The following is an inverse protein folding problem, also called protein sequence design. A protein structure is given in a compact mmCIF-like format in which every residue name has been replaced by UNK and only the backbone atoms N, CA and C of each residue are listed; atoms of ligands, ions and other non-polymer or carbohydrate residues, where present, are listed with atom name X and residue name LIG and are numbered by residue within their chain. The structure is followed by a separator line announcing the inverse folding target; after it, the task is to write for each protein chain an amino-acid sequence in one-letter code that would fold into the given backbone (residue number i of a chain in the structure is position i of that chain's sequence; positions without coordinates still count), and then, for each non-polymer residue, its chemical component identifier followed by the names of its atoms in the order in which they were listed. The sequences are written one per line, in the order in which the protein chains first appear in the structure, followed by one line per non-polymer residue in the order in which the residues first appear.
data_IF_433781548062
#
_entry.id   IF_433781548062
#
_cell.length_a   1.000
_cell.length_b   1.000
_cell.length_c   1.000
_cell.angle_alpha   90.00
_cell.angle_beta   90.00
_cell.angle_gamma   90.00
#
_symmetry.space_group_name_H-M   'P 1'
#
loop_
_entity.id
_entity.type
_entity.pdbx_description
1 polymer ?
#
# COMPACT_ATOMS: atom_id res chain seq x y z
N UNK A 1 17.20 -24.39 11.72
CA UNK A 1 17.54 -24.24 12.90
C UNK A 1 17.97 -25.50 13.31
N UNK A 2 17.13 -25.91 14.32
CA UNK A 2 17.30 -27.67 14.87
C UNK A 2 17.87 -28.23 13.55
N UNK A 3 17.87 -28.59 12.35
CA UNK A 3 18.69 -29.45 11.57
C UNK A 3 19.81 -28.56 11.50
N UNK A 4 20.43 -27.21 11.92
CA UNK A 4 21.51 -26.96 11.35
C UNK A 4 22.13 -26.94 13.11
N UNK A 5 21.44 -27.02 14.45
CA UNK A 5 22.06 -27.67 15.27
C UNK A 5 22.77 -28.86 15.20
N UNK A 6 21.52 -29.69 15.18
CA UNK A 6 22.27 -31.48 15.15
C UNK A 6 23.45 -31.50 14.32
N UNK A 7 23.53 -30.92 13.07
CA UNK A 7 24.60 -31.15 11.96
C UNK A 7 25.95 -30.41 12.79
N UNK A 8 25.83 -29.33 13.34
CA UNK A 8 26.70 -28.40 14.19
C UNK A 8 27.21 -29.42 14.80
N UNK A 9 26.81 -30.01 16.49
CA UNK A 9 26.46 -30.59 17.44
C UNK A 9 27.51 -32.23 16.56
N UNK A 10 27.49 -32.59 15.91
CA UNK A 10 27.84 -33.68 15.29
C UNK A 10 29.11 -33.65 14.56
N UNK A 11 29.82 -32.24 14.21
CA UNK A 11 30.85 -31.96 13.89
C UNK A 11 31.88 -31.78 14.98
N UNK A 12 31.27 -31.43 16.68
CA UNK A 12 31.94 -31.77 17.88
C UNK A 12 32.66 -30.17 18.32
N UNK A 13 31.38 -29.17 17.64
CA UNK A 13 32.14 -27.69 17.78
C UNK A 13 32.21 -26.81 18.54
N UNK A 14 32.43 -26.36 19.48
CA UNK A 14 32.59 -25.50 20.83
C UNK A 14 30.68 -24.97 20.51
N UNK A 15 30.41 -24.39 21.58
CA UNK A 15 29.02 -23.75 22.01
C UNK A 15 28.90 -22.59 20.96
N UNK A 16 29.96 -21.73 21.26
CA UNK A 16 29.92 -20.48 20.32
C UNK A 16 30.54 -20.57 19.38
N UNK A 17 30.86 -21.53 18.42
CA UNK A 17 31.07 -21.50 16.75
C UNK A 17 29.37 -22.38 16.79
N UNK A 18 28.88 -23.21 17.90
CA UNK A 18 27.17 -23.66 17.09
C UNK A 18 26.52 -22.10 16.84
N UNK A 19 26.27 -21.52 18.04
CA UNK A 19 25.70 -20.08 17.82
C UNK A 19 26.01 -19.28 17.00
N UNK A 20 27.06 -18.96 16.66
CA UNK A 20 27.36 -18.61 15.24
C UNK A 20 26.80 -18.87 14.01
N UNK A 21 27.55 -20.11 13.70
CA UNK A 21 26.56 -20.93 12.77
C UNK A 21 25.46 -21.08 12.43
N UNK A 22 24.37 -21.43 13.58
CA UNK A 22 23.21 -20.56 14.00
C UNK A 22 22.29 -19.51 13.50
N UNK A 23 22.95 -18.81 13.90
CA UNK A 23 22.65 -17.32 13.33
C UNK A 23 23.05 -16.85 11.88
N UNK A 24 24.46 -16.90 11.54
CA UNK A 24 24.73 -16.82 10.03
C UNK A 24 23.68 -18.01 9.10
N UNK A 25 23.02 -19.26 9.46
CA UNK A 25 22.50 -20.01 8.67
C UNK A 25 21.16 -19.10 8.70
N UNK A 26 20.84 -18.99 10.13
CA UNK A 26 19.39 -18.17 10.18
C UNK A 26 19.42 -17.15 9.29
N UNK A 27 20.05 -15.88 9.51
CA UNK A 27 19.94 -15.02 8.43
C UNK A 27 20.81 -15.31 6.86
N UNK A 28 21.31 -16.43 6.88
CA UNK A 28 20.97 -16.51 5.23
C UNK A 28 19.78 -16.53 4.48
N UNK A 29 19.01 -17.59 5.51
CA UNK A 29 17.77 -18.14 5.20
C UNK A 29 16.34 -16.83 5.28
N UNK A 30 16.59 -15.83 5.92
CA UNK A 30 15.92 -14.61 6.40
C UNK A 30 16.17 -13.95 4.65
N UNK A 31 17.65 -13.45 5.11
CA UNK A 31 17.98 -12.41 4.13
C UNK A 31 17.94 -12.67 2.75
N UNK A 32 18.32 -14.05 2.16
CA UNK A 32 17.91 -14.88 0.55
C UNK A 32 16.97 -15.12 0.35
N UNK A 33 16.48 -16.57 0.75
CA UNK A 33 15.62 -17.39 0.73
C UNK A 33 14.29 -16.77 0.61
N UNK A 34 13.83 -15.95 2.49
CA UNK A 34 12.53 -15.57 2.43
C UNK A 34 12.74 -14.22 1.87
N UNK A 35 13.26 -13.20 1.83
CA UNK A 35 13.16 -12.28 0.93
C UNK A 35 13.12 -12.32 -0.74
N UNK A 36 13.35 -13.00 -1.16
CA UNK A 36 13.23 -13.38 -2.42
C UNK A 36 12.00 -14.09 -2.82
N UNK A 37 11.19 -14.96 -1.86
CA UNK A 37 10.06 -15.36 -1.85
C UNK A 37 8.83 -14.39 -1.84
N UNK A 38 9.33 -13.40 -0.85
CA UNK A 38 8.40 -12.32 -0.40
C UNK A 38 8.33 -11.53 -1.48
N UNK A 39 9.55 -11.19 -2.38
CA UNK A 39 9.39 -10.53 -3.33
C UNK A 39 9.33 -10.84 -4.92
N UNK A 40 9.03 -12.08 -4.70
CA UNK A 40 8.41 -12.85 -5.80
C UNK A 40 6.92 -12.89 -5.75
N UNK A 41 6.70 -13.02 -4.58
CA UNK A 41 4.80 -13.25 -4.11
C UNK A 41 4.42 -11.70 -4.21
N UNK A 42 5.00 -10.80 -3.61
CA UNK A 42 4.64 -9.23 -4.12
C UNK A 42 4.42 -8.95 -5.32
N UNK A 43 5.19 -8.92 -6.65
CA UNK A 43 5.47 -8.81 -7.60
C UNK A 43 4.77 -9.58 -8.51
N UNK A 44 3.66 -10.72 -7.99
CA UNK A 44 2.94 -11.82 -8.79
C UNK A 44 2.38 -10.73 -9.48
N UNK A 45 1.44 -11.00 -10.73
CA UNK A 45 1.08 -10.08 -11.31
C UNK A 45 -0.54 -9.78 -10.94
N UNK A 46 -1.12 -11.33 -10.69
CA UNK A 46 -2.64 -11.38 -10.25
C UNK A 46 -2.68 -11.37 -8.84
N UNK A 47 -1.94 -10.70 -7.89
CA UNK A 47 -1.49 -10.27 -6.59
C UNK A 47 -2.83 -9.30 -6.18
N UNK A 48 -3.77 -9.80 -5.77
CA UNK A 48 -5.03 -8.57 -4.68
C UNK A 48 -4.59 -7.81 -3.99
N UNK A 49 -5.11 -6.63 -3.51
CA UNK A 49 -5.06 -5.41 -2.82
C UNK A 49 -4.61 -6.30 -1.59
N UNK A 50 -6.09 -6.90 -0.99
CA UNK A 50 -6.55 -7.80 0.23
C UNK A 50 -5.03 -8.75 0.44
N UNK A 51 -4.46 -9.50 -0.03
CA UNK A 51 -3.65 -10.07 -0.17
C UNK A 51 -1.55 -9.18 0.17
N UNK A 52 -1.84 -8.14 -0.41
CA UNK A 52 -0.63 -7.02 -0.12
C UNK A 52 -1.00 -6.82 1.90
N UNK A 53 -1.81 -6.42 1.77
CA UNK A 53 -2.47 -5.97 3.29
C UNK A 53 -2.05 -7.14 4.33
N UNK A 54 -2.36 -8.51 3.43
CA UNK A 54 -2.14 -9.11 4.75
C UNK A 54 -0.49 -9.44 4.24
N UNK A 55 0.14 -9.46 3.68
CA UNK A 55 1.36 -9.48 3.86
C UNK A 55 2.23 -8.37 4.37
N UNK A 56 1.61 -7.06 4.39
CA UNK A 56 2.48 -6.08 5.40
C UNK A 56 1.86 -6.63 6.68
N UNK A 57 0.54 -7.13 7.19
CA UNK A 57 0.66 -7.38 8.85
C UNK A 57 1.92 -8.44 9.26
N UNK A 58 1.59 -9.79 8.14
CA UNK A 58 2.70 -10.62 8.38
C UNK A 58 3.83 -10.32 8.59
N UNK A 59 4.56 -9.87 7.60
CA UNK A 59 5.75 -9.30 7.72
C UNK A 59 6.31 -8.54 9.11
N UNK A 60 5.01 -7.65 9.46
CA UNK A 60 4.94 -7.11 10.85
C UNK A 60 5.19 -7.62 11.88
N UNK A 61 4.35 -9.34 12.12
CA UNK A 61 4.99 -10.22 12.84
C UNK A 61 5.71 -10.73 13.20
N UNK A 62 6.26 -11.35 12.07
CA UNK A 62 7.65 -11.27 11.34
C UNK A 62 8.29 -10.83 11.75
N UNK A 63 8.61 -10.09 12.04
CA UNK A 63 9.43 -8.72 12.26
C UNK A 63 10.00 -9.13 14.00
N UNK A 64 8.50 -8.70 14.38
CA UNK A 64 8.18 -9.09 16.23
C UNK A 64 8.57 -10.66 16.57
N UNK A 65 8.65 -11.05 15.71
CA UNK A 65 9.41 -12.79 16.33
C UNK A 65 10.35 -12.96 16.13
N UNK A 66 11.30 -12.43 15.47
CA UNK A 66 12.87 -12.21 15.41
C UNK A 66 13.36 -12.25 16.42
N UNK A 67 12.76 -11.31 17.86
CA UNK A 67 13.56 -11.39 18.79
C UNK A 67 13.48 -12.75 19.64
N UNK A 68 11.93 -13.20 19.30
CA UNK A 68 12.02 -15.11 20.16
C UNK A 68 12.70 -15.95 19.34
N UNK A 69 13.11 -15.54 18.22
CA UNK A 69 14.42 -16.51 17.16
C UNK A 69 15.68 -16.39 18.14
N UNK A 70 16.09 -15.00 18.33
CA UNK A 70 17.41 -14.51 19.20
C UNK A 70 16.90 -15.26 20.49
N UNK A 71 15.98 -15.25 20.98
CA UNK A 71 16.25 -15.38 22.19
C UNK A 71 16.87 -16.93 22.47
N UNK A 72 15.59 -17.70 21.12
CA UNK A 72 15.56 -19.46 21.17
C UNK A 72 16.64 -19.71 20.79
N UNK A 73 17.71 -19.35 19.80
CA UNK A 73 18.98 -19.15 19.45
C UNK A 73 20.02 -19.16 20.87
N UNK A 74 20.09 -18.32 21.65
CA UNK A 74 20.88 -18.44 22.75
C UNK A 74 20.37 -19.68 24.02
N UNK A 75 19.27 -19.63 24.01
CA UNK A 75 18.83 -20.41 24.72
C UNK A 75 19.31 -22.09 24.36
N UNK A 76 19.09 -22.68 23.38
CA UNK A 76 19.74 -23.86 22.81
C UNK A 76 21.01 -24.16 22.98
N UNK A 77 22.04 -23.02 22.71
CA UNK A 77 23.40 -23.22 22.34
C UNK A 77 23.87 -22.62 24.22
N UNK A 78 23.12 -22.46 24.92
CA UNK A 78 23.71 -22.19 26.68
C UNK A 78 24.69 -21.28 26.76
N UNK A 79 24.64 -20.55 25.63
CA UNK A 79 25.78 -18.74 25.53
C UNK A 79 25.06 -18.05 26.73
N UNK A 80 25.99 -17.61 27.48
CA UNK A 80 25.50 -16.37 28.48
C UNK A 80 25.57 -15.09 27.39
N UNK A 81 24.10 -14.56 27.72
CA UNK A 81 23.83 -12.97 26.84
C UNK A 81 25.33 -12.04 27.08
N UNK A 82 25.88 -12.14 27.89
CA UNK A 82 27.35 -11.35 28.38
C UNK A 82 28.67 -11.41 26.86
N UNK A 83 28.58 -12.50 26.24
CA UNK A 83 29.32 -12.41 25.51
C UNK A 83 28.87 -12.02 23.88
N UNK A 84 28.19 -10.69 24.37
CA UNK A 84 27.31 -9.96 23.28
C UNK A 84 27.90 -9.01 22.02
N UNK A 85 28.81 -9.42 21.64
CA UNK A 85 29.68 -9.96 20.63
C UNK A 85 29.15 -10.66 19.40
N UNK A 86 28.12 -11.14 19.55
CA UNK A 86 27.30 -11.82 18.58
C UNK A 86 26.64 -11.23 17.55
N UNK A 87 26.34 -11.71 16.54
CA UNK A 87 26.39 -11.41 15.19
C UNK A 87 24.57 -11.35 15.43
N UNK A 88 23.72 -10.22 15.05
CA UNK A 88 22.13 -9.72 15.43
C UNK A 88 21.65 -10.58 14.24
N UNK A 89 20.48 -11.10 14.36
CA UNK A 89 19.28 -11.90 12.86
C UNK A 89 19.35 -10.01 12.33
N UNK A 90 19.77 -10.27 10.84
CA UNK A 90 19.09 -9.40 9.63
C UNK A 90 17.39 -9.73 9.52
N UNK A 91 16.67 -10.16 9.86
CA UNK A 91 15.63 -10.17 10.04
C UNK A 91 14.66 -9.15 9.56
N UNK A 92 15.24 -7.78 10.59
CA UNK A 92 14.48 -6.74 10.59
C UNK A 92 14.44 -5.88 9.66
N UNK A 93 15.74 -6.16 8.91
CA UNK A 93 15.86 -5.29 7.60
C UNK A 93 15.44 -5.94 6.42
N UNK A 94 15.00 -6.97 6.16
CA UNK A 94 14.73 -8.09 5.39
C UNK A 94 12.89 -8.05 5.28
N UNK A 95 12.64 -8.02 6.45
CA UNK A 95 10.73 -7.60 6.54
C UNK A 95 10.42 -6.44 6.33
N UNK A 96 11.03 -4.97 6.92
CA UNK A 96 10.93 -4.01 6.55
C UNK A 96 11.23 -3.36 5.04
N UNK A 97 12.06 -4.03 4.27
CA UNK A 97 11.97 -4.05 2.87
C UNK A 97 10.88 -4.30 1.97
N UNK A 98 10.32 -5.86 2.60
CA UNK A 98 9.26 -6.56 1.95
C UNK A 98 8.00 -6.06 2.10
N UNK A 99 8.08 -4.91 3.28
CA UNK A 99 6.55 -4.30 3.85
C UNK A 99 6.63 -2.96 2.94
N UNK A 100 7.94 -2.18 2.75
CA UNK A 100 7.84 -0.93 1.73
C UNK A 100 7.74 -1.82 0.21
N UNK A 101 8.03 -2.59 -0.27
CA UNK A 101 7.87 -3.30 -1.75
C UNK A 101 6.30 -3.38 -1.71
N UNK A 102 5.45 -4.37 -0.63
CA UNK A 102 4.17 -4.23 -0.66
C UNK A 102 3.14 -2.91 -0.68
N UNK A 103 3.75 -1.77 0.09
CA UNK A 103 3.03 -0.55 0.18
C UNK A 103 3.36 -0.16 -1.04
N UNK A 104 4.51 -0.39 -1.70
CA UNK A 104 4.24 0.24 -3.13
C UNK A 104 3.53 -0.41 -4.12
N UNK A 105 3.29 -1.24 -3.63
CA UNK A 105 2.37 -2.19 -5.19
C UNK A 105 1.04 -1.91 -4.83
N UNK A 106 0.57 -1.57 -3.05
CA UNK A 106 -0.81 -1.36 -2.98
C UNK A 106 -1.01 -0.14 -4.17
N UNK A 107 -0.24 0.62 -3.61
CA UNK A 107 -0.17 2.61 -4.53
C UNK A 107 -0.30 2.61 -6.33
N UNK A 108 0.32 1.31 -6.19
CA UNK A 108 0.33 1.43 -8.27
C UNK A 108 -0.97 0.52 -8.32
N UNK A 109 -1.46 -0.49 -7.77
CA UNK A 109 -2.36 -1.53 -8.16
C UNK A 109 -3.74 -0.49 -7.98
N UNK A 110 -3.82 0.61 -6.98
CA UNK A 110 -4.77 1.19 -6.56
C UNK A 110 -5.29 2.19 -7.86
N UNK A 111 -4.43 3.12 -8.05
CA UNK A 111 -4.32 4.03 -9.20
C UNK A 111 -4.50 3.19 -10.40
N UNK A 112 -4.05 1.89 -10.82
CA UNK A 112 -4.08 1.15 -11.49
C UNK A 112 -5.83 0.84 -12.15
N UNK A 113 -6.11 0.58 -10.82
CA UNK A 113 -7.76 0.12 -10.60
C UNK A 113 -8.60 1.37 -10.69
N UNK A 114 -8.34 2.27 -10.44
CA UNK A 114 -8.70 3.77 -10.81
C UNK A 114 -8.62 4.08 -12.13
N UNK A 115 -7.58 4.02 -12.81
CA UNK A 115 -7.56 4.15 -14.18
C UNK A 115 -8.44 3.39 -15.13
N UNK A 116 -8.56 1.89 -14.79
CA UNK A 116 -9.45 1.33 -15.32
C UNK A 116 -11.04 1.69 -14.87
N UNK A 117 -11.42 2.60 -14.35
CA UNK A 117 -12.85 2.73 -13.97
C UNK A 117 -12.99 4.07 -14.79
N UNK A 118 -11.70 5.11 -14.97
CA UNK A 118 -11.69 6.42 -15.64
C UNK A 118 -12.09 6.01 -17.39
N UNK A 119 -11.30 5.06 -17.51
CA UNK A 119 -11.64 4.58 -19.14
C UNK A 119 -12.98 4.02 -19.38
N UNK A 120 -13.66 4.16 -18.12
CA UNK A 120 -15.41 3.78 -18.45
C UNK A 120 -15.83 4.94 -18.71
N UNK A 121 -15.67 6.56 -18.64
CA UNK A 121 -15.91 7.74 -18.78
C UNK A 121 -16.53 7.62 -20.41
N UNK A 122 -17.64 8.20 -20.08
CA UNK A 122 -18.21 8.61 -21.66
C UNK A 122 -19.03 9.85 -21.48
N UNK A 123 -18.61 10.76 -21.31
CA UNK A 123 -19.48 12.12 -20.93
C UNK A 123 -19.53 12.76 -22.79
N UNK A 124 -20.60 13.02 -22.77
CA UNK A 124 -21.08 13.94 -24.03
C UNK A 124 -20.89 15.57 -23.69
N UNK A 125 -19.35 15.80 -23.98
CA UNK A 125 -19.50 17.19 -23.31
C UNK A 125 -20.30 18.42 -24.14
N UNK A 126 -21.07 17.70 -25.23
CA UNK A 126 -22.04 19.27 -26.04
C UNK A 126 -23.13 18.86 -25.30
N UNK A 127 -23.72 18.42 -24.27
CA UNK A 127 -24.94 18.37 -23.49
C UNK A 127 -25.55 19.22 -23.05
N UNK A 128 -26.75 19.75 -23.35
CA UNK A 128 -27.25 21.08 -23.02
C UNK A 128 -27.20 21.20 -21.47
N UNK A 129 -27.79 20.00 -20.57
CA UNK A 129 -28.22 20.67 -19.45
C UNK A 129 -27.62 18.75 -18.81
N UNK A 130 -27.26 19.15 -17.69
CA UNK A 130 -26.61 18.41 -16.84
C UNK A 130 -27.59 16.54 -16.38
N UNK A 131 -27.49 15.70 -16.30
CA UNK A 131 -28.65 14.52 -16.13
C UNK A 131 -28.87 14.59 -14.19
N UNK A 132 -28.33 15.78 -13.70
CA UNK A 132 -28.79 15.91 -12.33
C UNK A 132 -28.26 14.80 -11.68
N UNK A 133 -27.22 14.02 -11.77
CA UNK A 133 -26.84 13.09 -10.90
C UNK A 133 -25.29 12.75 -11.03
N UNK A 134 -24.89 12.02 -10.49
CA UNK A 134 -23.21 12.00 -10.81
C UNK A 134 -23.31 10.93 -11.51
N UNK A 135 -22.18 10.77 -12.69
CA UNK A 135 -21.94 9.31 -13.30
C UNK A 135 -22.02 8.48 -12.52
N UNK A 136 -22.43 7.08 -13.34
CA UNK A 136 -22.25 5.96 -12.46
C UNK A 136 -21.24 5.39 -12.21
N UNK A 137 -20.25 5.01 -13.85
CA UNK A 137 -18.67 4.68 -13.73
C UNK A 137 -17.98 5.78 -12.20
N UNK A 138 -18.04 7.22 -11.52
CA UNK A 138 -17.52 7.41 -10.96
C UNK A 138 -17.73 6.72 -9.74
N UNK A 139 -19.41 6.63 -9.51
CA UNK A 139 -20.32 5.97 -8.18
C UNK A 139 -19.37 5.07 -7.81
N UNK A 140 -19.45 3.72 -8.68
CA UNK A 140 -18.88 2.65 -8.79
C UNK A 140 -17.04 2.53 -8.42
N UNK A 141 -16.26 3.86 -8.97
CA UNK A 141 -15.21 4.12 -8.63
C UNK A 141 -15.14 4.34 -6.78
N UNK A 142 -16.22 5.48 -6.48
CA UNK A 142 -16.06 6.03 -5.19
C UNK A 142 -16.80 4.66 -4.21
N UNK A 143 -17.38 3.72 -4.49
CA UNK A 143 -17.85 2.16 -3.63
C UNK A 143 -16.68 1.26 -3.57
N UNK A 144 -15.64 1.57 -4.82
CA UNK A 144 -14.96 0.26 -4.69
C UNK A 144 -13.51 1.29 -3.84
N UNK A 145 -13.04 2.32 -3.56
CA UNK A 145 -12.41 3.06 -2.70
C UNK A 145 -12.95 3.08 -1.31
N UNK A 146 -14.00 3.20 -0.99
CA UNK A 146 -15.13 3.55 0.33
C UNK A 146 -14.68 1.54 0.71
N UNK A 147 -14.70 0.50 -0.17
CA UNK A 147 -14.96 -0.96 0.16
C UNK A 147 -13.20 -1.22 0.83
N UNK A 148 -12.33 -1.00 -0.43
CA UNK A 148 -10.67 -0.85 -0.11
C UNK A 148 -10.49 -0.27 0.79
N UNK A 149 -10.77 0.93 1.31
CA UNK A 149 -10.03 1.84 2.37
C UNK A 149 -10.37 0.98 4.02
N UNK A 150 -11.82 0.85 3.61
CA UNK A 150 -12.29 -0.21 5.04
C UNK A 150 -11.33 -1.52 5.17
N UNK A 151 -10.96 -2.15 4.09
CA UNK A 151 -9.33 -3.33 4.83
C UNK A 151 -8.51 -2.77 4.83
N UNK A 152 -8.13 -1.40 4.79
CA UNK A 152 -6.72 -0.78 5.37
C UNK A 152 -7.04 -0.22 6.34
N UNK A 153 -7.65 -0.06 6.96
CA UNK A 153 -8.08 -0.18 8.69
C UNK A 153 -7.08 -0.67 9.14
N UNK A 154 -6.59 -1.92 8.26
CA UNK A 154 -5.77 -3.08 9.34
C UNK A 154 -4.25 -2.55 9.05
N UNK A 155 -3.67 -2.02 7.85
CA UNK A 155 -2.52 -1.09 7.84
C UNK A 155 -2.25 -0.23 9.00
N UNK A 156 -0.80 0.35 9.06
CA UNK A 156 -0.37 1.20 10.00
C UNK A 156 -0.66 2.13 9.48
N UNK A 157 -1.31 2.77 10.45
CA UNK A 157 -2.38 4.53 10.03
C UNK A 157 -1.81 4.94 9.27
N UNK A 158 0.28 5.21 9.13
CA UNK A 158 0.92 6.12 7.50
C UNK A 158 0.34 5.73 6.01
N UNK A 159 0.39 4.37 6.15
CA UNK A 159 0.73 3.38 5.14
C UNK A 159 -0.77 3.86 4.78
N UNK A 160 -1.92 3.61 5.27
CA UNK A 160 -3.44 3.81 5.04
C UNK A 160 -3.68 5.21 4.51
N UNK A 161 -3.20 6.32 5.46
CA UNK A 161 -3.25 7.69 5.03
C UNK A 161 -2.82 7.79 3.29
N UNK A 162 -1.38 7.43 3.34
CA UNK A 162 -0.38 7.78 1.96
C UNK A 162 -1.36 6.89 1.07
N UNK A 163 -1.59 6.20 1.08
CA UNK A 163 -2.40 5.17 0.46
C UNK A 163 -3.58 5.49 -0.13
N UNK A 164 -4.43 6.35 0.95
CA UNK A 164 -5.70 7.07 0.39
C UNK A 164 -5.18 8.88 -0.27
N UNK A 165 -4.03 9.49 0.38
CA UNK A 165 -4.15 10.30 0.01
C UNK A 165 -3.35 10.32 -1.80
N UNK A 166 -2.40 9.06 -2.17
CA UNK A 166 -1.89 8.75 -3.35
C UNK A 166 -3.41 8.33 -4.36
N UNK A 167 -4.63 7.71 -3.92
CA UNK A 167 -5.55 7.63 -4.49
C UNK A 167 -6.47 9.03 -5.08
N UNK A 168 -6.73 9.60 -3.97
CA UNK A 168 -7.39 10.57 -4.20
C UNK A 168 -7.00 11.95 -5.04
N UNK A 169 -5.12 11.93 -4.90
CA UNK A 169 -4.28 12.94 -5.99
C UNK A 169 -4.65 12.48 -7.34
N UNK A 170 -4.28 11.32 -7.04
CA UNK A 170 -4.14 10.15 -8.93
C UNK A 170 -5.61 10.60 -9.72
N UNK A 171 -6.96 10.50 -8.34
CA UNK A 171 -8.13 10.38 -9.17
C UNK A 171 -8.44 11.61 -9.20
N UNK A 172 -8.08 13.04 -8.90
CA UNK A 172 -8.12 14.45 -9.43
C UNK A 172 -7.44 14.58 -10.37
N UNK A 173 -6.23 14.53 -10.44
CA UNK A 173 -5.27 14.13 -11.82
C UNK A 173 -6.04 13.77 -13.01
N UNK A 174 -6.38 12.35 -13.30
CA UNK A 174 -7.11 12.05 -13.79
C UNK A 174 -8.34 12.72 -14.08
N UNK A 175 -9.65 13.28 -13.51
CA UNK A 175 -10.41 13.77 -13.80
C UNK A 175 -10.11 15.37 -14.40
N UNK A 176 -8.90 16.09 -13.98
CA UNK A 176 -8.42 17.05 -14.59
C UNK A 176 -8.06 17.14 -15.93
N UNK A 177 -7.13 15.59 -16.00
CA UNK A 177 -6.44 15.43 -17.29
C UNK A 177 -7.53 15.89 -18.58
N UNK A 178 -8.97 14.92 -18.38
CA UNK A 178 -9.84 14.70 -18.97
C UNK A 178 -10.41 16.31 -19.69
N UNK A 179 -10.68 17.23 -18.87
CA UNK A 179 -10.73 18.45 -19.17
C UNK A 179 -9.93 19.34 -19.90
N UNK A 180 -8.47 18.89 -19.73
CA UNK A 180 -7.99 19.30 -20.64
C UNK A 180 -7.14 18.02 -21.85
N UNK A 181 -7.56 17.39 -21.64
CA UNK A 181 -7.79 16.89 -23.26
C UNK A 181 -7.75 17.79 -24.72
N UNK A 182 -6.29 17.48 -25.20
CA UNK A 182 -6.78 18.06 -26.70
C UNK A 182 -7.36 17.14 -27.84
N UNK A 183 -8.17 16.46 -27.26
CA UNK A 183 -9.21 16.46 -28.93
C UNK A 183 -10.50 16.77 -27.98
N UNK A 184 -10.61 17.59 -26.69
CA UNK A 184 -11.83 18.15 -26.77
C UNK A 184 -11.75 19.45 -27.26
N UNK A 185 -12.39 19.71 -28.31
CA UNK A 185 -12.75 20.94 -29.46
C UNK A 185 -13.77 21.92 -28.27
N UNK A 186 -14.44 21.01 -27.65
CA UNK A 186 -15.66 21.80 -27.13
C UNK A 186 -16.22 21.57 -25.92
N UNK A 187 -16.53 22.31 -24.85
CA UNK A 187 -17.25 21.88 -23.76
C UNK A 187 -18.20 23.11 -23.64
N UNK A 188 -19.62 22.25 -23.57
CA UNK A 188 -20.78 22.88 -23.14
C UNK A 188 -20.76 23.19 -21.38
N UNK A 189 -22.26 24.23 -21.44
CA UNK A 189 -21.99 24.53 -19.51
C UNK A 189 -23.13 23.30 -19.09
N UNK A 190 -23.59 22.78 -20.04
CA UNK A 190 -24.44 21.42 -19.28
C UNK A 190 -23.35 20.16 -19.27
N UNK A 191 -22.22 20.18 -19.54
CA UNK A 191 -21.19 19.10 -19.51
C UNK A 191 -20.48 19.52 -18.46
N UNK A 192 -20.31 20.60 -18.18
CA UNK A 192 -19.29 21.09 -17.03
C UNK A 192 -20.18 21.28 -15.92
N UNK A 193 -21.53 21.45 -15.84
CA UNK A 193 -22.17 21.06 -14.88
C UNK A 193 -22.86 19.84 -14.19
N UNK A 194 -22.52 18.74 -15.61
CA UNK A 194 -22.68 16.92 -15.39
C UNK A 194 -21.21 16.95 -14.57
N UNK A 195 -20.22 17.40 -14.83
CA UNK A 195 -18.69 16.90 -14.67
C UNK A 195 -18.46 17.54 -13.38
N UNK A 196 -19.51 18.61 -12.52
CA UNK A 196 -19.21 19.56 -11.59
C UNK A 196 -19.75 18.69 -10.10
N UNK A 197 -20.88 18.02 -10.53
CA UNK A 197 -21.38 16.74 -10.19
C UNK A 197 -20.89 15.58 -9.46
N UNK A 198 -20.17 15.04 -10.58
CA UNK A 198 -18.72 13.93 -10.50
C UNK A 198 -17.79 14.45 -9.54
N UNK A 199 -17.40 15.65 -9.30
CA UNK A 199 -16.39 16.47 -8.55
C UNK A 199 -16.69 16.60 -6.77
N UNK A 200 -18.31 17.20 -6.88
CA UNK A 200 -18.61 17.16 -5.71
C UNK A 200 -18.75 15.65 -5.30
N UNK A 201 -19.09 14.47 -5.51
CA UNK A 201 -19.32 13.14 -5.22
C UNK A 201 -17.35 12.79 -4.31
N UNK A 202 -16.59 13.10 -5.35
CA UNK A 202 -14.88 13.00 -4.56
C UNK A 202 -14.73 13.82 -3.31
N UNK A 203 -15.17 15.22 -3.60
CA UNK A 203 -14.96 15.63 -2.91
C UNK A 203 -15.53 15.70 -1.21
N UNK A 204 -17.21 14.59 -1.43
CA UNK A 204 -17.81 14.22 -0.63
C UNK A 204 -17.07 12.96 0.42
N UNK A 205 -16.55 12.11 -0.67
CA UNK A 205 -15.79 11.21 -0.44
C UNK A 205 -14.73 11.37 0.19
N UNK A 206 -13.84 12.79 -0.14
CA UNK A 206 -12.76 13.04 0.85
C UNK A 206 -12.75 13.88 1.98
N UNK A 207 -14.14 13.99 2.36
CA UNK A 207 -15.04 14.74 3.61
C UNK A 207 -15.15 13.45 4.56
N UNK A 208 -15.77 12.21 3.93
CA UNK A 208 -16.31 11.30 4.60
C UNK A 208 -15.29 10.21 5.54
N UNK A 209 -14.29 10.82 6.05
CA UNK A 209 -12.43 10.25 6.10
C UNK A 209 -12.73 8.79 5.98
N UNK A 210 -12.13 8.60 4.67
CA UNK A 210 -12.30 7.13 4.41
C UNK A 210 -11.01 6.19 5.05
N UNK A 211 -10.22 7.32 5.61
CA UNK A 211 -9.47 5.99 6.57
C UNK A 211 -9.09 6.83 8.01
N UNK A 212 -8.85 6.73 8.89
CA UNK A 212 -8.81 7.37 9.94
C UNK A 212 -7.23 7.67 10.26
N UNK A 213 -7.50 9.31 11.14
CA UNK A 213 -6.11 9.79 11.37
C UNK A 213 -5.88 10.87 10.18
N UNK A 214 -6.64 11.40 9.40
CA UNK A 214 -6.54 12.69 8.68
C UNK A 214 -6.68 13.86 9.67
N UNK A 215 -5.74 14.85 9.55
CA UNK A 215 -6.30 16.19 10.74
C UNK A 215 -7.06 17.20 9.62
N UNK A 216 -8.33 17.35 10.27
CA UNK A 216 -9.25 18.67 9.17
C UNK A 216 -9.47 18.05 7.56
N UNK A 217 -9.70 18.92 6.84
CA UNK A 217 -9.50 19.14 5.23
C UNK A 217 -8.46 18.69 4.60
N UNK A 218 -7.49 17.69 5.18
CA UNK A 218 -6.30 17.26 4.31
C UNK A 218 -6.47 16.83 2.89
N UNK A 219 -7.53 16.00 3.29
CA UNK A 219 -7.37 15.11 2.04
C UNK A 219 -8.44 15.60 1.14
N UNK A 220 -9.18 16.69 1.10
CA UNK A 220 -10.06 17.41 0.74
C UNK A 220 -9.27 19.07 -0.65
N UNK A 221 -7.60 18.90 -0.06
CA UNK A 221 -6.73 19.55 -0.63
C UNK A 221 -6.23 19.11 -2.24
N UNK A 222 -6.27 17.38 -2.22
CA UNK A 222 -6.19 16.54 -3.43
C UNK A 222 -7.12 17.03 -4.41
N UNK A 223 -8.31 17.91 -4.21
CA UNK A 223 -9.04 18.38 -4.97
C UNK A 223 -9.24 19.68 -5.45
N UNK A 224 -8.62 20.63 -4.67
CA UNK A 224 -8.50 22.22 -4.59
C UNK A 224 -8.29 22.85 -6.07
N UNK A 225 -7.22 22.03 -6.98
CA UNK A 225 -7.04 22.33 -8.02
C UNK A 225 -8.14 22.43 -8.91
N UNK A 226 -8.59 21.23 -8.72
CA UNK A 226 -9.74 20.73 -10.25
C UNK A 226 -10.83 21.46 -9.48
N UNK A 227 -11.66 21.58 -7.83
CA UNK A 227 -12.39 22.61 -7.89
C UNK A 227 -12.18 24.26 -8.25
N UNK A 228 -11.01 24.68 -8.33
CA UNK A 228 -10.50 26.13 -8.76
C UNK A 228 -11.19 25.92 -10.21
N UNK A 229 -10.33 25.22 -11.06
CA UNK A 229 -10.59 24.64 -12.52
C UNK A 229 -12.20 24.90 -12.85
N UNK A 230 -13.10 24.22 -12.40
CA UNK A 230 -14.46 24.12 -12.39
C UNK A 230 -14.87 25.39 -12.24
N UNK A 231 -14.51 26.08 -11.08
CA UNK A 231 -14.72 27.73 -10.37
C UNK A 231 -14.52 28.72 -11.44
N UNK A 232 -13.59 28.37 -12.20
CA UNK A 232 -13.26 29.23 -13.03
C UNK A 232 -14.16 29.51 -14.70
N UNK A 233 -14.80 28.28 -15.06
CA UNK A 233 -15.92 28.35 -15.81
C UNK A 233 -17.21 28.66 -15.68
N UNK A 234 -17.65 28.64 -14.21
CA UNK A 234 -18.77 28.71 -13.50
C UNK A 234 -18.98 30.44 -13.39
#
# INVERSE_FOLDING_TARGET
IYASLKFSESLHRSSTEIDDMLRKSTNLLLTRTLSSCLQNLIKKPHIGLTELVQIIINTTHLEQACKYLEDFITNITNISQETLHTARLYGLSTFKDARHAAEGEIYTKLNQKIDEFIQLADYDWTMIEPDGRASGYLMDLINFLRSTFQVFTHLPGKVAQTACMSACQHLSTSLMQMLLDSDLKQISMGAIQQFNLDVIQCELFASSEPVPGFHGETLQLAFIDLRQLLDLFM
#
